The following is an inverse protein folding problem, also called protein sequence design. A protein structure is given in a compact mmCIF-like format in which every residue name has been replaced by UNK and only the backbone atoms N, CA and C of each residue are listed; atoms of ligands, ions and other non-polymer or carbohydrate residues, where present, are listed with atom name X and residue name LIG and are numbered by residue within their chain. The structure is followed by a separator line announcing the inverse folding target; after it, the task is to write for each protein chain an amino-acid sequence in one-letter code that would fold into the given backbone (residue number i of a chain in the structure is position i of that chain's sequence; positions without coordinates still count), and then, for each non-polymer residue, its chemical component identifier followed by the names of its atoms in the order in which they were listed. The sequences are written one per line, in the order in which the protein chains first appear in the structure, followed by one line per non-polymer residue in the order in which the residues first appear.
data_IF_579950732871
#
_entry.id   IF_579950732871
#
_cell.length_a   1.000
_cell.length_b   1.000
_cell.length_c   1.000
_cell.angle_alpha   90.00
_cell.angle_beta   90.00
_cell.angle_gamma   90.00
#
_symmetry.space_group_name_H-M   'P 1'
#
loop_
_entity.id
_entity.type
_entity.pdbx_description
1 polymer ?
#
# COMPACT_ATOMS: atom_id res chain seq x y z
N UNK A 1 -61.41 -33.76 21.59
CA UNK A 1 -60.34 -32.49 22.39
C UNK A 1 -58.72 -32.34 22.17
N UNK A 2 -58.17 -31.93 21.35
CA UNK A 2 -56.69 -31.32 21.24
C UNK A 2 -55.45 -32.85 20.92
N UNK A 3 -55.43 -32.85 19.84
CA UNK A 3 -54.18 -33.40 19.04
C UNK A 3 -53.01 -32.75 19.55
N UNK A 4 -51.92 -33.13 20.45
CA UNK A 4 -51.06 -32.67 20.54
C UNK A 4 -49.49 -32.99 19.39
N UNK A 5 -49.29 -32.30 18.38
CA UNK A 5 -48.25 -32.30 17.53
C UNK A 5 -47.28 -31.65 18.50
N UNK A 6 -45.73 -32.72 18.48
CA UNK A 6 -44.60 -32.49 18.65
C UNK A 6 -43.70 -32.03 17.64
N UNK A 7 -43.64 -30.55 17.21
CA UNK A 7 -43.00 -30.03 15.83
C UNK A 7 -41.37 -30.07 16.24
N UNK A 8 -40.81 -30.79 16.31
CA UNK A 8 -39.18 -30.37 16.33
C UNK A 8 -38.42 -30.29 15.57
N UNK A 9 -38.01 -28.66 15.90
CA UNK A 9 -37.14 -28.11 14.98
C UNK A 9 -35.77 -28.85 15.58
N UNK A 10 -35.55 -29.36 14.17
CA UNK A 10 -33.53 -29.37 13.80
C UNK A 10 -33.33 -28.28 13.50
N UNK A 11 -32.32 -27.30 14.18
CA UNK A 11 -31.48 -26.50 13.78
C UNK A 11 -30.27 -26.95 13.06
N UNK A 12 -30.52 -26.60 11.94
CA UNK A 12 -29.13 -26.99 11.58
C UNK A 12 -28.10 -25.68 11.57
N UNK A 13 -27.08 -25.82 12.32
CA UNK A 13 -25.96 -25.29 12.78
C UNK A 13 -25.22 -25.66 11.60
N UNK A 14 -25.10 -24.63 10.41
CA UNK A 14 -24.10 -24.97 9.21
C UNK A 14 -22.87 -24.43 9.94
N UNK A 15 -21.69 -25.50 9.68
CA UNK A 15 -20.45 -25.04 10.38
C UNK A 15 -19.85 -24.41 9.13
N UNK A 16 -19.51 -23.35 9.20
CA UNK A 16 -18.34 -22.98 8.06
C UNK A 16 -17.04 -23.30 8.47
N UNK A 17 -16.75 -24.66 7.81
CA UNK A 17 -15.29 -25.09 8.21
C UNK A 17 -14.25 -23.92 8.13
N UNK A 18 -13.64 -23.57 9.08
CA UNK A 18 -12.15 -22.66 8.91
C UNK A 18 -11.13 -23.08 7.72
N UNK A 19 -10.95 -22.70 6.63
CA UNK A 19 -10.13 -23.44 5.44
C UNK A 19 -8.76 -23.45 6.47
N UNK A 20 -8.03 -24.23 5.89
CA UNK A 20 -7.03 -24.37 6.91
C UNK A 20 -5.95 -23.26 6.06
N UNK A 21 -5.48 -22.55 7.17
CA UNK A 21 -4.62 -21.25 7.27
C UNK A 21 -2.99 -21.71 6.10
N UNK A 22 -3.36 -21.37 4.61
CA UNK A 22 -2.22 -21.37 3.99
C UNK A 22 -1.26 -20.30 4.48
N UNK A 23 0.06 -21.01 4.79
CA UNK A 23 1.10 -19.91 5.17
C UNK A 23 1.05 -18.90 3.98
N UNK A 24 0.56 -17.46 4.33
CA UNK A 24 0.94 -16.52 3.06
C UNK A 24 2.80 -16.44 3.20
N UNK A 25 3.08 -16.72 2.09
CA UNK A 25 4.78 -16.05 1.84
C UNK A 25 4.64 -15.14 1.95
N UNK A 26 5.26 -14.27 2.84
CA UNK A 26 5.71 -13.03 2.17
C UNK A 26 6.73 -12.52 1.50
N UNK A 27 6.07 -12.08 0.16
CA UNK A 27 6.77 -12.22 -1.09
C UNK A 27 6.33 -10.14 -1.34
N UNK A 28 7.83 -9.82 -1.89
CA UNK A 28 7.54 -8.65 -2.36
C UNK A 28 6.63 -8.52 -3.89
N UNK A 29 6.19 -7.33 -4.25
CA UNK A 29 5.23 -7.21 -4.97
C UNK A 29 5.84 -7.30 -6.46
N UNK A 30 5.79 -8.20 -7.24
CA UNK A 30 6.32 -8.35 -8.62
C UNK A 30 5.79 -7.64 -9.24
N UNK A 31 5.92 -6.47 -10.87
CA UNK A 31 5.17 -5.91 -11.47
C UNK A 31 5.89 -7.12 -12.43
N UNK A 32 4.66 -7.96 -13.26
CA UNK A 32 4.68 -8.60 -14.12
C UNK A 32 5.58 -8.27 -15.37
N UNK A 33 6.63 -8.27 -15.27
CA UNK A 33 7.33 -7.42 -16.79
C UNK A 33 8.63 -8.50 -16.74
N UNK A 34 7.55 -8.92 -17.97
CA UNK A 34 8.99 -10.01 -18.91
C UNK A 34 10.37 -9.07 -19.49
N UNK A 35 11.12 -8.83 -18.84
CA UNK A 35 12.36 -8.38 -19.05
C UNK A 35 13.34 -9.07 -18.96
N UNK A 36 14.23 -9.82 -20.06
CA UNK A 36 15.05 -10.72 -20.46
C UNK A 36 16.14 -9.82 -20.06
N UNK A 37 17.06 -9.59 -19.00
CA UNK A 37 18.38 -8.97 -19.15
C UNK A 37 19.52 -9.88 -19.81
N UNK A 38 20.06 -8.63 -20.43
CA UNK A 38 21.12 -8.75 -21.64
C UNK A 38 22.01 -8.19 -20.64
N UNK A 39 23.10 -8.64 -20.49
CA UNK A 39 24.21 -7.88 -19.67
C UNK A 39 25.05 -7.09 -20.26
N UNK A 40 25.14 -5.78 -20.36
CA UNK A 40 25.67 -4.68 -20.63
C UNK A 40 26.53 -4.35 -19.39
N UNK A 41 28.01 -4.99 -19.80
CA UNK A 41 29.17 -4.30 -19.08
C UNK A 41 29.27 -2.82 -20.06
N UNK A 42 29.22 -1.76 -18.63
CA UNK A 42 29.97 -0.72 -18.91
C UNK A 42 30.82 -0.06 -18.06
N UNK A 43 31.88 0.00 -18.68
CA UNK A 43 33.15 0.96 -17.68
C UNK A 43 32.99 2.05 -17.04
N UNK A 44 33.06 2.45 -16.10
CA UNK A 44 33.56 3.81 -15.29
C UNK A 44 34.58 4.78 -15.94
N UNK A 45 33.83 6.11 -15.96
CA UNK A 45 35.06 7.02 -16.24
C UNK A 45 34.17 8.15 -15.37
N UNK A 46 35.36 9.12 -14.92
CA UNK A 46 34.63 9.63 -13.85
C UNK A 46 33.95 11.20 -13.87
N UNK A 47 33.58 11.91 -12.83
CA UNK A 47 32.63 12.85 -12.12
C UNK A 47 34.10 14.23 -12.47
N UNK A 48 33.31 15.47 -13.16
CA UNK A 48 33.92 16.73 -12.47
C UNK A 48 33.24 17.41 -11.72
N UNK A 49 33.85 18.03 -10.60
CA UNK A 49 33.27 18.65 -9.48
C UNK A 49 32.73 20.02 -10.00
N UNK A 50 31.72 20.66 -9.98
CA UNK A 50 31.23 22.18 -9.57
C UNK A 50 30.85 22.76 -8.34
N UNK A 51 31.39 23.58 -7.57
CA UNK A 51 30.94 24.28 -6.37
C UNK A 51 30.14 25.46 -6.38
N UNK A 52 28.81 25.43 -5.36
CA UNK A 52 28.27 26.27 -4.60
C UNK A 52 28.61 27.89 -5.13
N UNK A 53 27.71 28.22 -4.93
CA UNK A 53 26.92 29.93 -4.70
C UNK A 53 25.39 30.13 -4.72
N UNK A 54 24.88 30.72 -4.26
CA UNK A 54 23.43 31.75 -3.84
C UNK A 54 24.57 32.77 -2.44
N UNK A 55 24.12 33.91 -2.49
CA UNK A 55 22.74 34.66 -2.67
C UNK A 55 22.28 35.63 -3.43
N UNK A 56 20.86 36.62 -2.99
CA UNK A 56 20.41 37.75 -2.81
C UNK A 56 19.52 38.66 -3.72
N UNK A 57 18.46 37.98 -3.17
CA UNK A 57 17.43 39.72 -2.91
C UNK A 57 17.48 40.96 -3.64
N UNK A 58 16.37 41.41 -4.24
CA UNK A 58 16.08 42.75 -3.88
C UNK A 58 14.61 42.88 -5.06
N UNK A 59 13.42 43.63 -4.35
CA UNK A 59 12.48 44.17 -4.55
C UNK A 59 12.16 45.61 -5.43
N UNK A 60 11.07 45.41 -6.02
CA UNK A 60 10.37 46.94 -6.25
C UNK A 60 9.16 46.74 -6.65
N UNK A 61 7.75 46.46 -5.84
CA UNK A 61 6.46 47.10 -6.01
C UNK A 61 6.04 47.87 -7.71
N UNK A 62 4.82 47.35 -8.30
CA UNK A 62 2.96 48.05 -8.47
C UNK A 62 3.14 49.07 -8.76
N UNK A 63 1.67 49.36 -9.24
CA UNK A 63 0.74 48.73 -9.30
C UNK A 63 -0.39 48.96 -10.53
N UNK A 64 -1.52 48.37 -10.49
CA UNK A 64 -2.76 49.18 -10.96
C UNK A 64 -3.37 49.00 -12.51
N UNK A 65 -4.65 48.34 -12.74
CA UNK A 65 -5.49 49.29 -13.08
C UNK A 65 -6.91 48.39 -12.58
N UNK A 66 -8.13 48.36 -12.65
CA UNK A 66 -9.23 48.20 -12.22
C UNK A 66 -9.84 48.02 -13.45
N UNK A 67 -11.12 47.39 -13.83
CA UNK A 67 -12.22 47.12 -14.35
C UNK A 67 -13.00 45.84 -14.77
N UNK A 68 -14.25 45.88 -13.89
CA UNK A 68 -15.44 44.73 -14.03
C UNK A 68 -16.37 45.49 -15.28
N UNK A 69 -17.18 44.99 -16.59
CA UNK A 69 -18.07 44.50 -16.21
C UNK A 69 -19.22 43.46 -16.25
N UNK A 70 -20.37 43.02 -15.80
CA UNK A 70 -20.88 41.91 -15.91
C UNK A 70 -22.15 42.82 -17.00
N UNK A 71 -23.12 41.29 -17.50
CA UNK A 71 -23.58 39.86 -18.35
C UNK A 71 -23.67 40.84 -19.49
N UNK A 72 -23.62 39.65 -20.41
CA UNK A 72 -24.93 40.24 -21.47
C UNK A 72 -24.90 38.42 -22.09
N UNK A 73 -26.13 38.12 -22.11
CA UNK A 73 -26.82 37.10 -22.93
C UNK A 73 -26.82 37.48 -24.17
N UNK A 74 -26.57 35.97 -25.07
CA UNK A 74 -27.50 35.94 -25.90
C UNK A 74 -27.27 34.13 -26.82
N UNK A 75 -28.65 33.63 -26.94
CA UNK A 75 -28.87 32.28 -27.57
C UNK A 75 -27.84 31.93 -28.69
N UNK A 76 -27.81 30.59 -29.19
CA UNK A 76 -27.32 30.05 -29.94
C UNK A 76 -27.43 28.58 -30.11
N UNK A 77 -28.17 27.46 -30.09
CA UNK A 77 -28.06 26.28 -29.97
C UNK A 77 -27.79 25.62 -31.42
N UNK A 78 -26.70 24.36 -31.62
CA UNK A 78 -27.01 23.56 -32.36
C UNK A 78 -26.86 22.40 -32.28
N UNK A 79 -28.09 21.72 -31.98
CA UNK A 79 -28.26 20.44 -32.53
C UNK A 79 -27.05 19.64 -32.99
N UNK A 80 -26.37 18.48 -32.31
CA UNK A 80 -25.40 17.69 -32.48
C UNK A 80 -26.21 16.62 -32.50
N UNK A 81 -26.45 15.66 -33.52
CA UNK A 81 -27.12 13.78 -33.07
C UNK A 81 -25.75 12.90 -33.19
N UNK A 82 -24.96 12.85 -32.27
CA UNK A 82 -24.24 11.60 -32.28
C UNK A 82 -25.04 10.35 -31.88
N UNK A 83 -24.68 9.35 -33.03
CA UNK A 83 -24.86 8.42 -32.89
C UNK A 83 -24.13 7.78 -32.60
N UNK A 84 -23.92 7.09 -30.92
CA UNK A 84 -23.13 6.11 -30.30
C UNK A 84 -23.32 4.67 -30.49
N UNK A 85 -22.60 4.44 -31.43
CA UNK A 85 -22.46 2.61 -31.41
C UNK A 85 -21.70 2.40 -30.54
N UNK A 86 -22.33 1.64 -29.60
CA UNK A 86 -21.77 0.96 -28.34
C UNK A 86 -21.23 -0.09 -28.59
N UNK A 87 -20.00 -0.11 -28.13
CA UNK A 87 -19.37 -1.39 -28.31
C UNK A 87 -19.43 -2.40 -27.01
N UNK A 88 -20.07 -3.75 -27.31
CA UNK A 88 -20.12 -5.25 -26.60
C UNK A 88 -18.60 -5.33 -25.63
N UNK A 89 -19.09 -5.37 -24.31
CA UNK A 89 -18.09 -6.05 -23.41
C UNK A 89 -17.61 -6.81 -23.73
N UNK A 90 -16.47 -7.33 -24.16
CA UNK A 90 -15.79 -8.79 -24.24
C UNK A 90 -15.11 -9.34 -22.76
N UNK A 91 -16.15 -9.97 -22.28
CA UNK A 91 -15.27 -10.69 -21.05
C UNK A 91 -14.16 -11.78 -21.29
N UNK A 92 -13.01 -10.76 -20.68
CA UNK A 92 -11.67 -11.96 -20.76
C UNK A 92 -11.64 -13.14 -19.93
N UNK A 93 -11.06 -14.02 -20.30
CA UNK A 93 -11.21 -15.35 -19.44
C UNK A 93 -10.54 -15.78 -18.06
N UNK A 94 -10.58 -15.77 -17.34
CA UNK A 94 -9.73 -16.20 -15.96
C UNK A 94 -8.72 -16.51 -15.92
N UNK A 95 -7.24 -15.80 -15.51
CA UNK A 95 -6.49 -16.58 -15.76
C UNK A 95 -6.23 -17.74 -14.94
N UNK A 96 -6.05 -18.72 -15.42
CA UNK A 96 -5.72 -20.23 -14.71
C UNK A 96 -4.30 -20.22 -14.62
N UNK A 97 -3.74 -20.67 -13.70
CA UNK A 97 -2.17 -20.40 -13.33
C UNK A 97 -2.07 -19.63 -11.83
N UNK A 98 -0.76 -20.65 -11.34
CA UNK A 98 -0.65 -22.03 -11.15
C UNK A 98 0.99 -21.69 -10.07
N UNK A 99 0.92 -21.97 -9.20
CA UNK A 99 1.95 -22.48 -8.00
C UNK A 99 2.61 -20.98 -7.35
N UNK A 100 2.01 -20.11 -6.59
CA UNK A 100 2.86 -18.77 -5.90
C UNK A 100 1.54 -18.50 -5.21
N UNK A 101 1.77 -18.30 -3.30
CA UNK A 101 0.52 -17.85 -2.72
C UNK A 101 -0.29 -16.45 -3.02
N UNK A 102 -1.34 -16.64 -3.66
CA UNK A 102 -2.39 -16.06 -4.26
C UNK A 102 -2.48 -14.46 -3.51
N UNK A 103 -1.74 -13.66 -4.37
CA UNK A 103 -1.55 -11.74 -4.20
C UNK A 103 -3.12 -11.75 -5.53
N UNK A 104 -3.58 -11.32 -4.81
CA UNK A 104 -5.32 -10.72 -5.61
C UNK A 104 -4.56 -9.99 -6.69
N UNK A 105 -6.00 -10.05 -7.98
CA UNK A 105 -5.23 -9.96 -8.99
C UNK A 105 -4.92 -8.16 -8.93
N UNK A 106 -4.02 -6.88 -8.85
CA UNK A 106 -4.40 -5.41 -8.56
C UNK A 106 -5.33 -5.16 -10.15
N UNK A 107 -6.31 -4.06 -9.16
CA UNK A 107 -6.71 -3.46 -10.69
C UNK A 107 -5.74 -2.35 -11.26
N UNK A 108 -6.47 -2.16 -12.70
CA UNK A 108 -5.64 -1.77 -13.81
C UNK A 108 -4.73 -0.50 -13.52
N UNK A 109 -5.97 0.45 -12.46
CA UNK A 109 -5.42 1.77 -11.73
C UNK A 109 -5.56 1.31 -9.97
N UNK A 110 -4.69 1.14 -9.82
CA UNK A 110 -4.34 1.19 -8.33
C UNK A 110 -3.59 2.21 -7.47
N UNK A 111 -4.39 2.57 -6.68
CA UNK A 111 -3.97 3.54 -5.42
C UNK A 111 -3.13 2.70 -4.30
N UNK A 112 -2.02 3.60 -4.43
CA UNK A 112 -0.80 3.08 -3.36
C UNK A 112 -0.92 3.99 -2.75
N UNK A 113 -1.02 3.84 -1.05
CA UNK A 113 -0.90 4.69 -0.05
C UNK A 113 0.08 4.66 0.92
N UNK A 114 0.59 5.34 1.44
CA UNK A 114 1.46 5.06 3.17
C UNK A 114 0.43 5.55 4.23
N UNK A 115 0.48 4.58 4.89
CA UNK A 115 0.12 4.86 6.55
C UNK A 115 1.34 4.60 7.72
N UNK A 116 1.30 5.73 7.97
CA UNK A 116 2.09 6.44 9.19
C UNK A 116 1.35 5.28 10.29
N UNK A 117 2.13 3.99 10.79
CA UNK A 117 1.78 2.96 11.73
C UNK A 117 2.59 2.60 13.11
N UNK A 118 4.15 2.66 12.64
CA UNK A 118 5.33 2.92 13.48
C UNK A 118 4.97 4.44 14.27
N UNK A 119 4.94 5.21 13.92
CA UNK A 119 5.07 6.73 14.25
C UNK A 119 4.32 8.23 13.96
N UNK A 120 4.35 9.03 14.71
CA UNK A 120 3.53 10.33 14.57
C UNK A 120 4.41 11.67 13.93
N UNK A 121 4.19 12.48 12.75
CA UNK A 121 5.02 13.51 12.81
C UNK A 121 4.09 14.26 12.31
N UNK A 122 2.76 14.73 13.37
CA UNK A 122 1.79 15.79 13.18
C UNK A 122 0.99 15.40 12.10
N UNK A 123 0.93 14.94 11.39
CA UNK A 123 0.10 14.40 10.51
C UNK A 123 -1.51 13.71 11.08
N UNK A 124 -1.56 13.48 12.35
CA UNK A 124 -2.30 12.53 12.94
C UNK A 124 -1.85 11.02 12.69
N UNK A 125 -2.66 10.22 13.25
CA UNK A 125 -2.29 8.58 13.79
C UNK A 125 -4.12 8.35 13.13
N UNK A 126 -4.36 7.33 11.98
CA UNK A 126 -5.36 6.73 11.35
C UNK A 126 -5.12 5.42 11.47
N UNK A 127 -6.03 4.76 12.44
CA UNK A 127 -6.23 3.45 12.72
C UNK A 127 -6.22 2.88 11.43
N UNK A 128 -6.05 1.20 11.80
CA UNK A 128 -5.80 0.73 9.92
C UNK A 128 -7.70 0.48 9.75
N UNK A 129 -8.81 -0.08 10.93
CA UNK A 129 -10.07 0.31 10.64
C UNK A 129 -10.36 1.09 9.55
N UNK A 130 -9.78 2.61 9.54
CA UNK A 130 -10.24 3.75 9.46
C UNK A 130 -10.00 3.88 8.65
N UNK A 131 -8.64 3.66 7.81
CA UNK A 131 -8.10 3.85 6.80
C UNK A 131 -9.43 3.81 5.74
N UNK A 132 -9.16 4.54 4.55
CA UNK A 132 -10.06 4.37 3.58
C UNK A 132 -9.93 2.68 2.50
N UNK A 133 -11.30 2.50 2.13
CA UNK A 133 -11.44 1.63 1.46
C UNK A 133 -11.01 1.58 -0.37
N UNK A 134 -10.40 3.10 -0.29
CA UNK A 134 -10.25 3.32 -2.36
C UNK A 134 -9.06 3.19 -2.04
N UNK A 135 -8.29 3.13 -1.10
CA UNK A 135 -6.60 2.22 -1.14
C UNK A 135 -6.42 0.92 -1.85
N UNK A 136 -5.86 0.83 -2.73
CA UNK A 136 -5.64 -0.76 -3.19
C UNK A 136 -4.48 -1.66 -2.36
N UNK A 137 -3.73 -0.19 -2.24
CA UNK A 137 -2.06 -1.19 -1.56
C UNK A 137 -2.03 -0.50 -0.44
N UNK A 138 -1.96 -1.07 0.67
CA UNK A 138 -1.48 -0.04 1.85
C UNK A 138 -0.12 -0.58 2.35
N UNK A 139 1.03 0.30 2.32
CA UNK A 139 2.17 0.37 2.71
C UNK A 139 2.08 1.23 4.03
N UNK A 140 2.21 -0.45 5.01
CA UNK A 140 2.97 0.31 6.63
C UNK A 140 4.09 0.83 6.50
N UNK A 141 4.27 2.52 7.16
CA UNK A 141 5.69 3.12 7.41
C UNK A 141 6.16 3.03 8.73
N UNK A 142 7.03 2.81 8.63
CA UNK A 142 8.27 1.68 8.23
C UNK A 142 8.81 0.81 9.42
N UNK A 143 9.20 -0.28 8.69
CA UNK A 143 9.58 -1.20 9.09
C UNK A 143 11.42 -0.59 9.02
N UNK A 144 11.80 -0.50 10.20
CA UNK A 144 13.43 0.31 9.87
C UNK A 144 14.79 -1.09 10.82
N UNK A 145 15.37 -1.25 10.20
CA UNK A 145 16.72 -2.06 10.85
C UNK A 145 17.42 -1.45 12.31
N UNK A 146 17.55 -2.58 13.18
CA UNK A 146 18.40 -1.88 14.81
C UNK A 146 19.76 -1.04 14.12
N UNK A 147 20.28 -1.72 13.38
CA UNK A 147 21.47 -0.92 12.98
C UNK A 147 22.00 -1.42 11.34
N UNK A 148 22.69 0.00 10.67
CA UNK A 148 22.71 -0.29 9.29
C UNK A 148 22.65 -1.77 8.75
N UNK A 149 23.54 -2.06 9.39
CA UNK A 149 24.46 -3.36 8.68
C UNK A 149 23.67 -4.52 9.31
N UNK A 150 23.12 -4.51 10.33
CA UNK A 150 22.61 -5.87 11.46
C UNK A 150 21.86 -6.76 10.00
N UNK A 151 21.07 -6.09 9.50
CA UNK A 151 19.85 -6.58 8.63
C UNK A 151 18.53 -7.06 9.63
N UNK A 152 18.50 -6.60 10.69
CA UNK A 152 17.71 -7.04 11.44
C UNK A 152 16.14 -5.82 11.65
N UNK A 153 15.44 -6.39 10.66
CA UNK A 153 14.07 -4.92 10.67
C UNK A 153 13.12 -5.43 11.78
N UNK A 154 12.78 -4.19 12.64
CA UNK A 154 11.80 -4.17 13.34
C UNK A 154 10.62 -2.99 12.51
N UNK A 155 9.07 -3.44 13.18
CA UNK A 155 8.26 -3.04 12.81
C UNK A 155 7.53 -3.31 14.62
N UNK A 156 6.92 -1.96 15.10
CA UNK A 156 6.29 -2.17 16.38
C UNK A 156 5.13 -0.87 15.93
N UNK A 157 4.00 -1.25 16.57
CA UNK A 157 2.74 -0.07 16.68
C UNK A 157 3.46 1.23 16.69
N UNK A 158 3.16 2.30 16.70
CA UNK A 158 3.29 3.72 17.21
C UNK A 158 3.12 3.79 18.88
N UNK A 159 4.25 3.99 19.62
CA UNK A 159 3.92 4.01 20.72
C UNK A 159 2.77 5.10 21.29
N UNK A 160 1.95 4.75 22.29
CA UNK A 160 1.17 5.74 23.33
C UNK A 160 1.65 6.58 23.42
N UNK A 161 2.29 6.65 23.77
CA UNK A 161 3.32 8.42 24.12
C UNK A 161 3.49 8.99 22.82
N UNK A 162 3.11 8.79 21.90
CA UNK A 162 3.27 9.27 20.65
C UNK A 162 2.17 10.03 20.06
N UNK A 163 1.40 8.42 19.65
CA UNK A 163 0.10 8.05 19.51
C UNK A 163 -0.86 8.03 20.77
N UNK A 164 -1.48 8.81 21.31
CA UNK A 164 -2.48 8.43 22.35
C UNK A 164 -3.63 7.73 21.61
N UNK A 165 -4.50 7.52 20.71
CA UNK A 165 -4.94 7.16 19.83
C UNK A 165 -5.05 5.35 19.15
N UNK A 166 -3.35 4.66 19.51
CA UNK A 166 -3.02 3.90 18.60
C UNK A 166 -4.29 2.65 19.23
N UNK A 167 -4.14 1.68 18.61
CA UNK A 167 -5.06 0.95 18.36
C UNK A 167 -4.53 -0.39 19.03
N UNK A 168 -4.87 -1.60 19.72
CA UNK A 168 -4.07 -2.99 20.18
C UNK A 168 -4.01 -3.65 18.97
N UNK A 169 -2.47 -4.37 19.01
CA UNK A 169 -2.21 -5.30 18.08
C UNK A 169 -3.22 -6.29 17.75
N UNK A 170 -3.99 -6.60 18.28
CA UNK A 170 -5.04 -7.54 18.33
C UNK A 170 -5.84 -6.43 17.33
N UNK A 171 -6.03 -5.38 17.86
CA UNK A 171 -7.56 -5.02 16.78
C UNK A 171 -6.84 -4.79 14.97
N UNK A 172 -5.44 -4.06 15.61
CA UNK A 172 -4.81 -3.72 14.29
C UNK A 172 -4.69 -4.81 13.19
N UNK A 173 -4.28 -6.17 13.78
CA UNK A 173 -4.35 -7.69 13.04
C UNK A 173 -6.07 -7.81 12.54
N UNK A 174 -6.66 -7.64 13.32
CA UNK A 174 -8.10 -8.16 12.63
C UNK A 174 -8.58 -7.02 11.54
N UNK A 175 -7.88 -5.65 12.08
CA UNK A 175 -8.14 -4.50 10.61
C UNK A 175 -7.71 -4.95 9.32
N UNK A 176 -6.22 -5.62 9.65
CA UNK A 176 -5.46 -5.94 8.42
C UNK A 176 -6.49 -7.27 7.49
N UNK A 177 -6.73 -7.98 8.39
CA UNK A 177 -7.43 -9.00 8.23
C UNK A 177 -8.63 -8.63 7.45
N UNK A 178 -9.48 -7.73 7.91
CA UNK A 178 -10.64 -7.29 7.16
C UNK A 178 -10.30 -6.43 5.60
N UNK A 179 -9.10 -5.86 5.64
CA UNK A 179 -8.49 -5.08 4.33
C UNK A 179 -8.17 -6.13 3.44
N UNK A 180 -7.59 -7.20 3.74
CA UNK A 180 -7.41 -8.20 2.94
C UNK A 180 -8.48 -9.19 2.19
N UNK A 181 -9.50 -9.27 3.28
CA UNK A 181 -10.77 -9.82 2.88
C UNK A 181 -11.26 -9.13 1.95
N UNK A 182 -11.36 -7.96 2.10
CA UNK A 182 -11.82 -6.70 0.81
C UNK A 182 -10.84 -7.13 -0.53
N UNK A 183 -9.80 -7.75 -0.32
CA UNK A 183 -9.09 -7.90 -1.86
C UNK A 183 -7.70 -6.53 -1.75
N UNK A 184 -7.85 -5.75 -0.64
CA UNK A 184 -7.03 -4.61 -0.11
C UNK A 184 -5.12 -5.73 -0.03
N UNK A 185 -3.97 -5.26 -0.34
CA UNK A 185 -3.00 -5.91 -0.11
C UNK A 185 -2.26 -4.31 1.12
N UNK A 186 -1.94 -4.83 1.78
CA UNK A 186 -1.61 -4.53 3.32
C UNK A 186 -0.22 -5.27 3.14
N UNK A 187 0.71 -4.15 3.04
CA UNK A 187 2.62 -4.75 3.40
C UNK A 187 3.65 -3.78 4.12
N UNK A 188 4.40 -4.59 4.48
CA UNK A 188 5.78 -3.83 5.17
C UNK A 188 6.38 -2.83 4.24
N UNK A 189 6.14 -1.25 4.42
CA UNK A 189 7.40 -0.93 3.95
C UNK A 189 8.56 -0.67 4.65
N UNK A 190 9.83 -0.84 4.10
CA UNK A 190 10.92 -0.76 4.51
C UNK A 190 11.90 0.00 4.04
N UNK A 191 12.37 1.26 4.59
CA UNK A 191 12.35 2.41 4.82
C UNK A 191 12.12 3.17 5.74
N UNK A 192 12.04 4.63 5.18
CA UNK A 192 12.07 6.20 6.22
C UNK A 192 13.24 6.69 6.75
N UNK A 193 13.52 7.39 7.35
CA UNK A 193 14.40 8.34 7.21
C UNK A 193 15.64 7.30 8.06
N UNK A 194 15.17 6.50 9.19
CA UNK A 194 16.18 5.69 9.73
C UNK A 194 16.45 4.16 8.67
N UNK A 195 15.74 4.18 7.91
CA UNK A 195 15.26 2.76 7.17
C UNK A 195 16.70 2.21 6.27
N UNK A 196 18.05 3.21 6.67
CA UNK A 196 18.88 2.39 5.85
C UNK A 196 19.07 1.35 5.91
N UNK A 197 18.81 0.57 4.95
CA UNK A 197 19.66 -1.38 5.36
C UNK A 197 20.68 -1.58 4.24
N UNK A 198 21.70 -2.23 4.69
CA UNK A 198 23.12 -2.18 4.05
C UNK A 198 23.24 -4.15 4.15
N UNK A 199 22.98 -4.62 3.47
CA UNK A 199 23.32 -6.30 3.17
C UNK A 199 24.39 -6.80 2.82
N UNK A 200 25.59 -6.15 3.56
CA UNK A 200 26.96 -6.61 3.14
C UNK A 200 27.00 -8.25 3.67
N UNK A 201 26.57 -8.84 4.05
CA UNK A 201 27.15 -10.35 4.68
C UNK A 201 26.05 -11.15 4.62
N UNK A 202 26.11 -12.59 4.28
CA UNK A 202 24.88 -13.68 3.94
C UNK A 202 24.34 -13.60 5.30
N UNK A 203 25.32 -13.24 6.35
CA UNK A 203 24.29 -13.63 8.00
C UNK A 203 23.44 -12.05 8.02
N UNK A 204 23.97 -10.91 7.96
CA UNK A 204 22.46 -10.32 7.33
C UNK A 204 21.87 -9.96 6.60
N UNK A 205 21.82 -10.79 5.41
CA UNK A 205 20.72 -11.23 4.41
C UNK A 205 19.70 -12.06 5.07
N UNK A 206 20.59 -13.15 5.79
CA UNK A 206 20.11 -13.99 6.60
C UNK A 206 18.69 -13.64 7.54
N UNK A 207 19.41 -12.69 8.09
CA UNK A 207 18.93 -11.66 9.19
C UNK A 207 17.45 -11.09 8.56
N UNK A 208 17.96 -10.42 7.79
CA UNK A 208 16.87 -9.80 7.04
C UNK A 208 15.55 -10.21 6.42
N UNK A 209 15.70 -11.42 5.80
CA UNK A 209 15.08 -12.41 5.30
C UNK A 209 13.74 -12.97 6.90
N UNK A 210 14.86 -13.36 7.59
CA UNK A 210 14.30 -14.03 8.94
C UNK A 210 13.09 -12.85 9.85
N UNK A 211 13.70 -11.54 10.18
CA UNK A 211 12.96 -10.40 10.63
C UNK A 211 11.86 -10.26 9.95
N UNK A 212 12.32 -9.96 8.35
CA UNK A 212 11.22 -9.24 7.10
C UNK A 212 9.73 -11.14 6.97
N UNK A 213 10.15 -11.65 7.26
CA UNK A 213 8.86 -12.79 7.49
C UNK A 213 8.05 -13.08 8.72
N UNK A 214 9.19 -12.57 9.69
CA UNK A 214 8.31 -12.94 10.83
C UNK A 214 7.37 -11.77 11.11
N UNK A 215 7.98 -10.76 10.61
CA UNK A 215 6.74 -9.28 10.96
C UNK A 215 5.33 -9.47 10.18
N UNK A 216 5.93 -10.32 8.64
CA UNK A 216 4.86 -10.32 7.87
C UNK A 216 3.51 -11.36 8.69
N UNK A 217 4.26 -12.35 9.14
CA UNK A 217 3.89 -14.02 9.82
C UNK A 217 2.84 -13.45 10.87
N UNK A 218 3.66 -11.96 11.96
CA UNK A 218 3.20 -11.80 12.67
C UNK A 218 1.57 -10.47 13.03
N UNK A 219 1.43 -10.20 11.45
CA UNK A 219 0.97 -9.15 11.62
C UNK A 219 -0.37 -9.25 10.16
N UNK A 220 -0.14 -10.53 9.70
CA UNK A 220 -0.43 -11.22 8.98
C UNK A 220 -0.50 -10.90 7.52
N UNK A 221 0.98 -9.63 6.75
CA UNK A 221 0.99 -9.41 6.08
C UNK A 221 0.68 -9.59 4.02
N UNK A 222 0.31 -9.31 3.71
CA UNK A 222 0.32 -9.54 2.22
C UNK A 222 2.07 -9.67 1.16
N UNK A 223 2.56 -8.88 1.52
CA UNK A 223 3.88 -8.86 1.07
C UNK A 223 4.92 -7.28 2.15
N UNK A 224 5.52 -6.95 1.30
CA UNK A 224 6.68 -5.95 1.59
C UNK A 224 7.05 -5.44 0.49
N UNK A 225 7.71 -3.99 0.81
CA UNK A 225 8.31 -2.89 -0.16
C UNK A 225 9.59 -2.31 0.03
N UNK A 226 10.45 -2.25 -0.40
CA UNK A 226 11.69 -1.69 -0.56
C UNK A 226 11.63 0.02 -0.83
N UNK A 227 11.48 0.60 0.06
CA UNK A 227 11.73 2.11 0.02
C UNK A 227 12.81 2.64 0.49
N UNK A 228 14.21 2.67 -0.05
CA UNK A 228 15.34 3.11 0.25
C UNK A 228 15.62 4.38 -0.15
N UNK A 229 16.17 5.24 -0.07
CA UNK A 229 17.06 6.47 -0.63
C UNK A 229 18.42 6.17 -0.96
N UNK A 230 18.64 6.84 -1.90
CA UNK A 230 20.04 6.58 -2.80
C UNK A 230 21.27 6.76 -1.56
#
# INVERSE_FOLDING_TARGET
MRARVFLSSLLLASAVAAAPAVKRQCSAPVPSSSSTVVPTTSTEAPIPTETSSAPETSTTVDPGSTSAPEPSESTSAPTSTSTSTDPEPTESPPPSGGGGGATPALAKHALFGYLHASFMNGAGYIQMKDVSDDWDVINLSFGEPDTPTSGNIQFELCPVAECPNVESEADFVAAIDAKVAKGKLVQLSIGGEKGQVRLETEAARDKFIESVSAICDRYHLTGYVLCFHR
#
